data_IF_748760590946
#
_entry.id   IF_748760590946
#
_cell.length_a   1.000
_cell.length_b   1.000
_cell.length_c   1.000
_cell.angle_alpha   90.00
_cell.angle_beta   90.00
_cell.angle_gamma   90.00
#
_symmetry.space_group_name_H-M   'P 1'
#
loop_
_entity.id
_entity.type
_entity.pdbx_description
1 polymer ?
#
# COMPACT_ATOMS: atom_id res chain seq x y z
N UNK A 1 15.84 20.45 -23.37
CA UNK A 1 14.33 19.24 -22.74
C UNK A 1 13.46 19.88 -23.35
N UNK A 2 13.02 20.11 -24.51
CA UNK A 2 11.68 20.47 -25.03
C UNK A 2 10.25 20.36 -24.71
N UNK A 3 9.37 21.34 -25.04
CA UNK A 3 8.30 21.63 -23.38
C UNK A 3 7.00 20.39 -24.17
N UNK A 4 7.55 19.77 -24.73
CA UNK A 4 6.08 18.61 -25.37
C UNK A 4 6.79 17.67 -24.95
N UNK A 5 8.54 17.21 -24.74
CA UNK A 5 8.70 16.06 -23.85
C UNK A 5 8.13 16.09 -21.82
N UNK A 6 8.74 17.11 -21.73
CA UNK A 6 7.83 17.64 -20.47
C UNK A 6 6.78 17.37 -19.87
N UNK A 7 5.56 17.72 -20.71
CA UNK A 7 4.40 17.77 -20.63
C UNK A 7 3.48 15.53 -20.43
N UNK A 8 4.75 15.37 -21.51
CA UNK A 8 4.17 13.94 -21.34
C UNK A 8 4.96 12.88 -20.01
N UNK A 9 5.59 13.26 -19.40
CA UNK A 9 6.45 12.74 -18.35
C UNK A 9 5.48 13.08 -17.27
N UNK A 10 5.10 14.49 -17.21
CA UNK A 10 4.00 14.92 -15.85
C UNK A 10 2.74 13.76 -16.17
N UNK A 11 2.67 14.07 -17.13
CA UNK A 11 0.87 13.36 -17.37
C UNK A 11 0.80 11.98 -16.91
N UNK A 12 1.84 10.91 -17.54
CA UNK A 12 2.38 9.75 -17.14
C UNK A 12 2.80 9.41 -15.29
N UNK A 13 3.36 10.17 -14.80
CA UNK A 13 3.61 10.86 -13.17
C UNK A 13 1.75 10.61 -12.61
N UNK A 14 1.30 11.96 -13.31
CA UNK A 14 -0.37 11.96 -12.83
C UNK A 14 -0.99 10.87 -12.79
N UNK A 15 -0.83 10.14 -13.59
CA UNK A 15 -1.85 8.89 -14.17
C UNK A 15 -0.83 7.61 -12.93
N UNK A 16 -0.09 7.64 -13.52
CA UNK A 16 0.74 6.40 -11.95
C UNK A 16 0.36 6.52 -10.57
N UNK A 17 0.09 7.83 -10.16
CA UNK A 17 -0.90 8.55 -8.87
C UNK A 17 -1.74 7.84 -8.79
N UNK A 18 -2.75 8.37 -9.52
CA UNK A 18 -4.59 8.19 -9.65
C UNK A 18 -4.38 6.65 -9.73
N UNK A 19 -3.66 5.61 -10.55
CA UNK A 19 -3.74 4.03 -10.45
C UNK A 19 -3.21 3.65 -8.97
N UNK A 20 -2.24 4.29 -8.49
CA UNK A 20 -1.95 3.80 -7.69
C UNK A 20 -2.73 4.17 -6.31
N UNK A 21 -3.22 4.91 -6.32
CA UNK A 21 -4.99 5.54 -4.91
C UNK A 21 -5.91 4.16 -5.37
N UNK A 22 -6.09 3.89 -6.78
CA UNK A 22 -7.19 3.20 -7.17
C UNK A 22 -6.55 1.88 -6.52
N UNK A 23 -5.50 1.53 -6.53
CA UNK A 23 -4.90 0.35 -5.64
C UNK A 23 -5.04 0.11 -4.52
N UNK A 24 -4.68 1.42 -3.74
CA UNK A 24 -4.69 1.66 -1.96
C UNK A 24 -6.42 1.44 -1.68
N UNK A 25 -7.21 1.56 -2.31
CA UNK A 25 -8.65 1.89 -2.04
C UNK A 25 -9.03 -0.17 -2.41
N UNK A 26 -8.61 -0.16 -3.31
CA UNK A 26 -9.26 -1.63 -3.98
C UNK A 26 -8.61 -2.52 -3.06
N UNK A 27 -7.06 -2.43 -2.69
CA UNK A 27 -6.72 -4.05 -1.50
C UNK A 27 -7.93 -4.07 -0.03
N UNK A 28 -8.12 -3.09 0.37
CA UNK A 28 -8.82 -3.25 1.67
C UNK A 28 -10.47 -3.33 1.30
N UNK A 29 -10.87 -3.34 -0.34
CA UNK A 29 -12.44 -3.45 -0.39
C UNK A 29 -12.74 -4.95 -0.68
N UNK A 30 -11.39 -5.47 -1.46
CA UNK A 30 -11.11 -6.84 -1.66
C UNK A 30 -10.77 -8.02 -0.42
N UNK A 31 -10.34 -6.90 0.12
CA UNK A 31 -9.77 -8.06 1.39
C UNK A 31 -11.41 -7.79 2.15
N UNK A 32 -11.82 -7.02 2.70
CA UNK A 32 -13.46 -6.87 2.98
C UNK A 32 -14.02 -7.99 2.84
N UNK A 33 -14.38 -8.00 1.47
CA UNK A 33 -15.32 -8.52 -0.04
C UNK A 33 -14.80 -10.26 0.42
N UNK A 34 -13.16 -10.70 0.71
CA UNK A 34 -13.39 -11.57 0.39
C UNK A 34 -13.03 -12.28 2.30
N UNK A 35 -13.03 -11.55 3.17
CA UNK A 35 -12.54 -12.18 4.52
C UNK A 35 -13.84 -12.91 4.81
N UNK A 36 -15.07 -12.85 4.45
CA UNK A 36 -15.99 -13.45 5.04
C UNK A 36 -16.37 -15.03 4.00
N UNK A 37 -15.40 -15.14 3.60
CA UNK A 37 -15.29 -16.27 2.22
C UNK A 37 -14.14 -17.22 2.89
N UNK A 38 -13.17 -16.72 3.91
CA UNK A 38 -12.63 -17.71 4.99
C UNK A 38 -13.49 -18.36 5.76
N UNK A 39 -12.64 -20.06 5.71
CA UNK A 39 -13.55 -20.41 6.76
C UNK A 39 -12.65 -20.79 7.66
N UNK A 40 -11.20 -20.35 7.44
CA UNK A 40 -10.02 -20.62 8.54
C UNK A 40 -9.40 -19.56 8.77
N UNK A 41 -9.35 -19.32 10.05
CA UNK A 41 -8.42 -18.48 10.51
C UNK A 41 -7.10 -18.05 10.20
N UNK A 42 -6.17 -19.57 9.81
CA UNK A 42 -4.87 -19.24 8.70
C UNK A 42 -5.19 -18.70 7.68
N UNK A 43 -6.39 -18.30 7.06
CA UNK A 43 -6.75 -17.95 5.90
C UNK A 43 -6.90 -16.59 5.56
N UNK A 44 -7.73 -16.15 7.21
CA UNK A 44 -7.71 -15.29 7.12
C UNK A 44 -6.56 -13.88 7.86
N UNK A 45 -5.84 -14.60 8.59
CA UNK A 45 -4.41 -13.96 8.73
C UNK A 45 -3.45 -13.64 7.71
N UNK A 46 -3.54 -15.24 6.78
CA UNK A 46 -2.44 -14.90 5.27
C UNK A 46 -3.25 -13.65 4.52
N UNK A 47 -4.49 -14.12 4.41
CA UNK A 47 -4.63 -12.69 3.39
C UNK A 47 -4.80 -11.23 4.02
N UNK A 48 -4.94 -11.66 5.31
CA UNK A 48 -4.77 -9.68 6.01
C UNK A 48 -3.00 -9.16 6.06
N UNK A 49 -2.58 -10.26 6.27
CA UNK A 49 -0.95 -9.92 5.97
C UNK A 49 -0.61 -9.64 4.82
N UNK A 50 -1.17 -10.08 4.19
CA UNK A 50 -0.93 -9.74 2.41
C UNK A 50 -1.55 -8.61 1.59
N UNK A 51 -2.46 -8.28 2.59
CA UNK A 51 -3.09 -7.37 2.38
C UNK A 51 -2.38 -5.72 2.81
N UNK A 52 -2.20 -6.01 4.35
CA UNK A 52 -1.21 -5.00 5.11
C UNK A 52 0.27 -4.68 4.45
N UNK A 53 0.85 -5.76 3.84
CA UNK A 53 2.18 -5.57 3.52
C UNK A 53 1.91 -5.08 1.81
N UNK A 54 0.90 -5.44 0.83
CA UNK A 54 0.88 -4.72 -0.39
C UNK A 54 0.37 -3.06 -0.15
N UNK A 55 -0.67 -2.89 0.92
CA UNK A 55 -0.69 -1.60 0.97
C UNK A 55 0.44 -0.55 1.47
N UNK A 56 1.20 -1.16 2.28
CA UNK A 56 2.47 -0.70 2.46
C UNK A 56 3.44 -0.60 1.24
N UNK A 57 3.85 -1.38 0.69
CA UNK A 57 4.14 -1.45 -0.96
C UNK A 57 3.63 -0.47 -1.67
N UNK A 58 2.34 -0.54 -2.48
CA UNK A 58 1.88 0.62 -2.66
C UNK A 58 1.79 1.85 -2.44
N UNK A 59 2.03 2.52 -0.88
CA UNK A 59 2.54 3.36 -0.42
C UNK A 59 3.45 4.14 -0.87
N UNK A 60 4.66 3.06 -0.65
CA UNK A 60 5.98 3.57 -0.51
C UNK A 60 6.17 3.73 -2.11
N UNK A 61 5.79 3.16 -3.24
CA UNK A 61 5.45 3.24 -4.67
C UNK A 61 5.11 4.54 -4.89
N UNK A 62 4.29 5.23 -4.35
CA UNK A 62 3.96 6.92 -4.68
C UNK A 62 4.72 7.46 -4.91
N UNK A 63 6.13 7.94 -3.44
CA UNK A 63 7.25 8.23 -3.23
C UNK A 63 6.69 9.70 -3.29
N UNK A 64 7.39 9.95 -4.43
CA UNK A 64 7.51 11.92 -4.27
C UNK A 64 5.79 12.49 -4.64
N UNK A 65 4.93 11.84 -4.89
CA UNK A 65 3.55 12.42 -4.65
C UNK A 65 3.09 11.39 -3.46
N UNK A 66 3.44 11.30 -1.93
CA UNK A 66 3.32 11.30 -0.37
C UNK A 66 2.20 11.78 -0.34
N UNK A 67 0.73 11.08 0.50
CA UNK A 67 -0.49 11.69 0.40
C UNK A 67 0.13 12.46 1.44
N UNK A 68 1.02 12.86 2.54
CA UNK A 68 1.55 13.64 3.49
C UNK A 68 2.98 14.13 2.88
N UNK A 69 2.72 15.10 2.66
CA UNK A 69 3.93 15.76 2.05
C UNK A 69 5.15 16.46 2.83
N UNK A 70 6.29 16.01 2.69
CA UNK A 70 7.70 15.99 3.90
C UNK A 70 7.56 17.29 4.02
N UNK A 71 7.21 18.09 3.96
CA UNK A 71 7.76 19.73 4.45
C UNK A 71 6.74 19.73 5.40
N UNK A 72 6.17 18.96 5.89
CA UNK A 72 5.91 19.12 7.36
C UNK A 72 6.70 17.83 8.14
N UNK A 73 7.62 17.76 9.07
CA UNK A 73 8.51 16.88 9.30
C UNK A 73 7.57 16.03 10.13
N UNK A 74 6.87 16.12 11.25
CA UNK A 74 6.35 15.73 12.02
C UNK A 74 5.24 14.52 11.40
N UNK A 75 4.85 15.14 10.33
CA UNK A 75 3.70 13.87 10.10
C UNK A 75 4.06 13.31 8.68
N UNK A 76 4.77 13.73 7.87
CA UNK A 76 5.96 13.12 6.47
C UNK A 76 6.69 12.11 6.84
N UNK A 77 7.31 12.01 7.99
CA UNK A 77 8.07 11.39 8.77
C UNK A 77 7.50 10.04 9.77
N UNK A 78 5.99 10.10 9.77
CA UNK A 78 5.07 9.40 10.56
C UNK A 78 4.35 8.14 9.51
N UNK A 79 4.25 9.17 7.97
CA UNK A 79 3.45 8.23 7.40
C UNK A 79 4.23 6.78 6.92
N UNK A 80 5.59 7.37 6.64
CA UNK A 80 6.53 6.53 5.78
C UNK A 80 6.91 5.51 6.75
N UNK A 81 7.51 5.72 8.32
CA UNK A 81 7.35 4.98 9.18
C UNK A 81 6.12 3.86 9.24
N UNK A 82 4.70 4.73 9.26
CA UNK A 82 3.52 4.02 9.12
C UNK A 82 3.33 2.70 7.80
N UNK A 83 3.49 3.47 6.92
CA UNK A 83 4.06 2.22 5.70
C UNK A 83 5.16 1.02 5.80
N UNK A 84 6.01 1.10 6.44
CA UNK A 84 7.20 0.42 6.77
C UNK A 84 6.58 -1.07 8.47
N UNK A 85 6.01 0.00 9.00
CA UNK A 85 5.53 -1.04 10.17
C UNK A 85 4.29 -2.11 9.82
N UNK A 86 3.33 -1.40 8.64
CA UNK A 86 2.18 -2.31 8.07
C UNK A 86 2.87 -3.12 6.89
N UNK A 87 4.03 -3.53 6.46
CA UNK A 87 4.66 -4.07 5.88
C UNK A 87 5.58 -5.27 6.93
N UNK A 88 5.99 -4.88 7.75
CA UNK A 88 6.40 -5.28 8.68
C UNK A 88 5.38 -6.40 9.35
N UNK A 89 4.45 -5.84 10.11
CA UNK A 89 3.17 -6.55 10.42
C UNK A 89 2.56 -6.89 9.76
N UNK A 90 2.43 -6.95 8.61
CA UNK A 90 1.80 -8.03 7.54
C UNK A 90 2.75 -8.96 7.43
N UNK A 91 3.77 -9.19 7.23
CA UNK A 91 5.17 -10.04 6.73
C UNK A 91 4.99 -11.01 7.96
N UNK A 92 4.79 -10.56 9.50
CA UNK A 92 4.54 -11.32 10.90
C UNK A 92 3.34 -12.00 10.37
N UNK A 93 2.00 -11.05 10.28
CA UNK A 93 0.80 -12.01 10.65
C UNK A 93 0.77 -13.16 9.46
N UNK A 94 0.91 -12.76 8.49
CA UNK A 94 1.20 -13.90 7.18
C UNK A 94 2.16 -15.12 7.49
N UNK A 95 2.95 -14.72 7.61
CA UNK A 95 4.41 -15.67 8.20
C UNK A 95 3.44 -16.44 9.44
N UNK A 96 3.40 -15.84 10.35
CA UNK A 96 2.17 -16.54 11.61
C UNK A 96 1.37 -17.09 11.50
N UNK A 97 0.32 -16.93 10.44
CA UNK A 97 -0.93 -17.30 9.86
C UNK A 97 -0.32 -18.78 8.81
N UNK A 98 0.52 -18.63 8.25
CA UNK A 98 1.60 -19.75 7.43
C UNK A 98 1.38 -21.15 8.46
N UNK A 99 2.80 -20.38 9.38
CA UNK A 99 3.34 -21.75 10.00
C UNK A 99 2.18 -22.21 11.48
N UNK A 100 1.71 -21.27 12.24
CA UNK A 100 1.29 -21.51 13.72
C UNK A 100 -0.30 -21.76 13.10
N UNK A 101 -0.72 -21.77 12.88
CA UNK A 101 -2.01 -21.77 12.41
C UNK A 101 -2.57 -22.63 11.17
#
# INVERSE_FOLDING_TARGET
MTQSKRSADMLAKFFKFLLLIAIMIAIPFIWWTSVKSFGSIKAISISTGVSLFSLGLVYKLMGTWDLIPDWIPLIGGMDDSIAWGGMVVGILLGGAGFYFL
#
